data_IF_924244677244
#
_entry.id   IF_924244677244
#
_cell.length_a   1.000
_cell.length_b   1.000
_cell.length_c   1.000
_cell.angle_alpha   90.00
_cell.angle_beta   90.00
_cell.angle_gamma   90.00
#
_symmetry.space_group_name_H-M   'P 1'
#
loop_
_entity.id
_entity.type
_entity.pdbx_description
1 polymer ?
#
# COMPACT_ATOMS: atom_id res chain seq x y z
N UNK A 1 38.65 -31.56 15.45
CA UNK A 1 37.30 -31.28 15.23
C UNK A 1 36.34 -30.46 16.47
N UNK A 2 35.69 -29.39 16.13
CA UNK A 2 35.01 -28.66 16.63
C UNK A 2 33.70 -29.27 17.23
N UNK A 3 33.23 -29.10 18.35
CA UNK A 3 31.73 -29.09 18.73
C UNK A 3 30.87 -28.19 18.28
N UNK A 4 29.45 -28.03 18.42
CA UNK A 4 28.52 -27.38 17.82
C UNK A 4 28.47 -25.79 18.31
N UNK A 5 28.85 -26.24 19.73
CA UNK A 5 29.29 -24.18 20.29
C UNK A 5 30.23 -23.82 19.96
N UNK A 6 31.34 -24.44 19.29
CA UNK A 6 32.64 -24.02 18.91
C UNK A 6 32.49 -23.70 17.47
N UNK A 7 31.88 -24.62 16.53
CA UNK A 7 31.29 -23.78 15.07
C UNK A 7 30.03 -22.86 15.36
N UNK A 8 29.44 -22.90 16.41
CA UNK A 8 28.58 -21.87 15.99
C UNK A 8 29.19 -20.08 16.25
N UNK A 9 29.94 -20.40 17.54
CA UNK A 9 30.73 -19.12 17.97
C UNK A 9 31.62 -18.62 16.17
N UNK A 10 32.40 -20.32 15.51
CA UNK A 10 33.10 -19.26 14.59
C UNK A 10 32.51 -19.05 13.22
N UNK A 11 31.59 -19.24 12.86
CA UNK A 11 30.48 -18.97 12.22
C UNK A 11 29.09 -17.76 12.51
N UNK A 12 29.73 -16.88 13.46
CA UNK A 12 28.47 -15.98 13.95
C UNK A 12 26.58 -16.50 14.57
N UNK A 13 26.64 -17.92 14.37
CA UNK A 13 25.35 -18.37 13.96
C UNK A 13 24.70 -19.04 15.44
N UNK A 14 23.81 -19.42 15.49
CA UNK A 14 22.84 -20.29 16.79
C UNK A 14 23.10 -21.60 16.93
N UNK A 15 23.80 -21.98 18.17
CA UNK A 15 24.00 -24.00 17.88
C UNK A 15 22.94 -24.49 17.28
N UNK A 16 21.67 -24.21 17.28
CA UNK A 16 20.43 -24.97 16.79
C UNK A 16 20.89 -24.90 15.36
N UNK A 17 20.97 -23.94 14.63
CA UNK A 17 21.23 -23.97 13.28
C UNK A 17 22.52 -24.32 12.64
N UNK A 18 23.30 -24.50 13.26
CA UNK A 18 24.64 -25.61 13.05
C UNK A 18 24.13 -26.97 13.37
N UNK A 19 23.31 -27.40 14.58
CA UNK A 19 22.74 -28.71 14.70
C UNK A 19 21.58 -29.09 13.13
N UNK A 20 20.99 -28.00 13.49
CA UNK A 20 20.60 -28.31 11.86
C UNK A 20 21.10 -28.58 10.52
N UNK A 21 22.08 -28.02 10.31
CA UNK A 21 22.71 -27.94 9.29
C UNK A 21 23.63 -29.36 8.94
N UNK A 22 24.38 -30.26 10.66
CA UNK A 22 24.36 -30.97 10.68
C UNK A 22 23.56 -32.48 10.20
N UNK A 23 21.98 -32.37 11.01
CA UNK A 23 21.06 -33.08 10.70
C UNK A 23 20.86 -33.76 9.43
N UNK A 24 20.70 -32.09 8.75
CA UNK A 24 20.34 -32.24 7.13
C UNK A 24 21.13 -32.49 6.24
N UNK A 25 22.75 -32.57 6.23
CA UNK A 25 24.30 -33.28 5.94
C UNK A 25 24.47 -32.18 4.82
N UNK A 26 24.22 -30.93 5.40
CA UNK A 26 24.48 -29.52 4.61
C UNK A 26 26.33 -29.46 5.00
N UNK A 27 26.98 -29.90 6.44
CA UNK A 27 28.42 -29.67 6.62
C UNK A 27 28.86 -30.91 6.16
N UNK A 28 29.97 -31.46 5.78
CA UNK A 28 30.89 -32.31 5.12
C UNK A 28 31.81 -33.05 6.09
N UNK A 29 31.63 -34.17 6.61
CA UNK A 29 32.22 -34.55 7.30
C UNK A 29 32.41 -34.72 8.79
N UNK A 30 30.16 -33.85 9.63
CA UNK A 30 30.13 -34.10 10.28
C UNK A 30 29.75 -35.09 10.46
N UNK A 31 30.20 -35.86 12.10
CA UNK A 31 29.85 -37.29 12.49
C UNK A 31 29.05 -37.15 13.91
N UNK A 32 28.25 -37.74 14.18
CA UNK A 32 27.72 -37.69 15.52
C UNK A 32 28.73 -39.03 16.21
N UNK A 33 28.82 -38.39 17.38
CA UNK A 33 29.53 -39.62 18.14
C UNK A 33 29.51 -39.30 20.00
N UNK A 34 28.52 -39.97 20.20
CA UNK A 34 27.89 -40.12 21.56
C UNK A 34 26.74 -39.42 22.02
N UNK A 35 26.55 -39.00 20.55
CA UNK A 35 25.24 -38.03 21.00
C UNK A 35 25.39 -36.75 20.33
N UNK A 36 26.97 -36.53 20.50
CA UNK A 36 27.45 -34.99 20.42
C UNK A 36 28.05 -34.88 18.63
N UNK A 37 27.40 -34.10 17.89
CA UNK A 37 28.18 -33.33 16.47
C UNK A 37 29.70 -33.20 16.70
N UNK A 38 30.71 -33.92 15.97
CA UNK A 38 32.00 -33.19 15.49
C UNK A 38 31.94 -32.93 14.41
N UNK A 39 32.24 -32.32 14.31
CA UNK A 39 32.80 -30.88 12.95
C UNK A 39 34.06 -30.62 12.28
N UNK A 40 34.39 -31.31 10.99
CA UNK A 40 35.87 -30.93 11.01
C UNK A 40 36.17 -29.58 11.01
N UNK A 41 37.62 -29.32 11.56
CA UNK A 41 38.25 -28.10 11.60
C UNK A 41 38.26 -27.01 10.40
N UNK A 42 38.14 -27.61 9.47
CA UNK A 42 38.28 -27.23 7.90
C UNK A 42 36.59 -26.99 7.84
N UNK A 43 35.67 -27.55 8.13
CA UNK A 43 34.36 -27.24 7.38
C UNK A 43 33.96 -26.09 7.51
N UNK A 44 34.19 -25.82 6.05
CA UNK A 44 33.30 -24.62 5.67
C UNK A 44 31.82 -24.06 6.00
N UNK A 45 31.11 -22.81 6.64
CA UNK A 45 30.44 -22.89 6.18
C UNK A 45 29.25 -22.71 5.02
N UNK A 46 28.21 -23.22 5.44
CA UNK A 46 26.87 -23.50 4.03
C UNK A 46 26.51 -22.28 3.59
N UNK A 47 26.72 -22.01 2.43
CA UNK A 47 25.93 -20.45 1.33
C UNK A 47 24.78 -20.30 1.96
N UNK A 48 24.29 -19.54 2.49
CA UNK A 48 22.90 -19.37 2.60
C UNK A 48 22.03 -19.40 1.53
N UNK A 49 21.46 -20.23 1.22
CA UNK A 49 20.93 -20.87 -0.40
C UNK A 49 19.81 -19.26 -0.82
N UNK A 50 18.99 -18.68 0.38
CA UNK A 50 18.41 -17.79 0.65
C UNK A 50 18.72 -16.53 -0.05
N UNK A 51 20.09 -16.14 -0.01
CA UNK A 51 20.61 -14.94 -0.63
C UNK A 51 21.10 -15.20 -1.77
N UNK A 52 21.62 -16.03 -2.56
CA UNK A 52 21.72 -16.73 -3.84
C UNK A 52 20.63 -16.52 -4.78
N UNK A 53 19.54 -16.73 -4.48
CA UNK A 53 18.13 -16.03 -5.20
C UNK A 53 17.95 -15.08 -5.82
N UNK A 54 18.54 -14.08 -5.56
CA UNK A 54 18.26 -12.67 -5.75
C UNK A 54 16.46 -12.23 -5.26
N UNK A 55 15.55 -13.18 -5.15
CA UNK A 55 14.05 -13.00 -5.24
C UNK A 55 13.84 -12.26 -4.44
N UNK A 56 14.76 -12.19 -3.29
CA UNK A 56 13.93 -11.23 -2.28
C UNK A 56 14.64 -9.69 -1.93
N UNK A 57 15.98 -9.75 -3.09
CA UNK A 57 16.44 -8.09 -3.02
C UNK A 57 16.12 -7.62 -4.14
N UNK A 58 14.67 -7.28 -4.73
CA UNK A 58 14.49 -6.12 -4.59
C UNK A 58 14.12 -4.81 -4.01
N UNK A 59 15.02 -4.01 -4.49
CA UNK A 59 15.38 -2.31 -3.69
C UNK A 59 14.32 -1.59 -4.20
N UNK A 60 12.94 -2.56 -3.85
CA UNK A 60 11.36 -1.35 -3.76
C UNK A 60 11.88 -0.38 -2.72
N UNK A 61 12.57 1.02 -2.86
CA UNK A 61 12.35 1.99 -2.37
C UNK A 61 10.97 1.87 -1.87
N UNK A 62 10.46 1.34 -0.51
CA UNK A 62 9.06 0.84 -0.08
C UNK A 62 8.64 2.35 -0.01
N UNK A 63 7.65 2.23 -0.37
CA UNK A 63 6.75 3.98 -0.82
C UNK A 63 6.09 3.81 0.83
N UNK A 64 5.98 5.28 1.16
CA UNK A 64 5.19 5.56 2.56
C UNK A 64 4.14 4.87 2.34
N UNK A 65 3.55 5.27 3.56
CA UNK A 65 1.96 4.74 3.89
C UNK A 65 1.04 5.73 3.81
N UNK A 66 0.02 6.23 3.03
CA UNK A 66 -0.35 7.47 2.81
C UNK A 66 -1.72 7.97 4.29
N UNK A 67 -0.85 8.58 5.03
CA UNK A 67 -1.48 8.15 6.53
C UNK A 67 -1.79 9.86 6.34
N UNK A 68 -3.29 10.54 6.61
CA UNK A 68 -3.02 11.78 6.48
C UNK A 68 -3.68 12.47 4.96
N UNK A 69 -3.03 11.92 4.08
CA UNK A 69 -3.26 12.36 2.65
C UNK A 69 -5.22 11.80 2.57
N UNK A 70 -5.51 13.06 1.76
CA UNK A 70 -6.91 13.55 1.07
C UNK A 70 -6.75 13.32 -0.98
N UNK A 71 -5.87 13.46 -1.09
CA UNK A 71 -5.85 13.64 -2.51
C UNK A 71 -5.22 12.19 -3.15
N UNK A 72 -6.06 11.80 -4.06
CA UNK A 72 -6.03 10.77 -4.57
C UNK A 72 -4.70 10.73 -5.74
N UNK A 73 -4.41 11.57 -6.27
CA UNK A 73 -3.51 11.83 -7.18
C UNK A 73 -2.35 11.52 -6.59
N UNK A 74 -1.57 12.35 -5.83
CA UNK A 74 -0.85 12.66 -4.89
C UNK A 74 -0.84 10.74 -4.15
N UNK A 75 -1.85 10.42 -3.58
CA UNK A 75 -1.47 9.16 -3.20
C UNK A 75 -0.98 8.11 -4.00
N UNK A 76 -1.32 8.20 -5.06
CA UNK A 76 -0.90 7.23 -6.15
C UNK A 76 0.46 6.80 -6.76
N UNK A 77 0.59 8.73 -6.65
CA UNK A 77 2.53 8.93 -7.34
C UNK A 77 3.23 9.05 -6.02
N UNK A 78 3.37 9.50 -4.77
CA UNK A 78 4.24 9.27 -4.16
C UNK A 78 3.82 7.75 -2.62
N UNK A 79 2.94 7.64 -2.73
CA UNK A 79 2.47 6.68 -1.57
C UNK A 79 2.02 5.01 -1.62
N UNK A 80 2.47 4.63 -1.31
CA UNK A 80 1.81 2.74 -1.40
C UNK A 80 0.33 2.85 -0.89
N UNK A 81 -0.20 2.92 -2.34
CA UNK A 81 -1.63 2.86 -2.15
C UNK A 81 -2.24 1.40 -2.41
N UNK A 82 -3.59 0.99 -1.54
CA UNK A 82 -4.06 -0.23 -2.13
C UNK A 82 -4.98 -0.04 -2.96
N UNK A 83 -5.34 -0.42 -4.30
CA UNK A 83 -6.78 -0.09 -5.41
C UNK A 83 -7.47 -0.37 -4.47
N UNK A 84 -8.84 0.45 -4.94
CA UNK A 84 -9.78 0.36 -4.18
C UNK A 84 -11.07 0.50 -5.35
N UNK A 85 -10.71 0.90 -6.35
CA UNK A 85 -11.04 1.52 -7.07
C UNK A 85 -12.42 0.66 -8.34
N UNK A 86 -12.07 -0.50 -7.53
CA UNK A 86 -13.70 -1.01 -7.66
C UNK A 86 -15.05 -0.85 -6.65
N UNK A 87 -14.92 0.38 -6.33
CA UNK A 87 -16.11 1.14 -5.63
C UNK A 87 -16.62 1.95 -6.60
N UNK A 88 -15.93 2.55 -7.54
CA UNK A 88 -16.97 2.93 -8.69
C UNK A 88 -17.73 2.28 -9.44
N UNK A 89 -17.03 0.75 -9.57
CA UNK A 89 -18.36 -0.62 -10.37
C UNK A 89 -19.12 -0.46 -9.66
N UNK A 90 -18.84 -0.48 -8.08
CA UNK A 90 -20.45 -0.81 -7.77
C UNK A 90 -21.34 0.60 -7.15
N UNK A 91 -20.78 1.07 -7.12
CA UNK A 91 -21.46 3.05 -7.53
C UNK A 91 -22.22 2.87 -8.45
N UNK A 92 -21.30 2.64 -9.51
CA UNK A 92 -22.54 2.57 -10.80
C UNK A 92 -23.47 1.81 -11.48
N UNK A 93 -23.21 0.46 -10.62
CA UNK A 93 -24.09 -0.74 -10.96
C UNK A 93 -25.10 -0.20 -9.76
N UNK A 94 -24.97 -0.01 -8.38
CA UNK A 94 -26.31 0.14 -7.48
C UNK A 94 -26.76 1.69 -7.71
N UNK A 95 -26.28 2.62 -8.29
CA UNK A 95 -27.10 3.94 -8.92
C UNK A 95 -27.55 4.54 -7.67
N UNK A 96 -27.21 4.27 -6.52
CA UNK A 96 -27.95 5.27 -5.34
C UNK A 96 -28.25 6.47 -5.28
N UNK A 97 -29.48 6.75 -5.01
CA UNK A 97 -29.30 8.32 -4.89
C UNK A 97 -28.71 9.19 -3.52
N UNK A 98 -28.26 8.31 -2.82
CA UNK A 98 -27.43 8.57 -1.82
C UNK A 98 -26.18 7.55 -1.56
N UNK A 99 -25.10 7.90 -0.92
CA UNK A 99 -24.61 7.15 -0.45
C UNK A 99 -23.82 7.37 0.89
N UNK A 100 -23.64 7.04 1.60
CA UNK A 100 -23.42 7.28 3.49
C UNK A 100 -22.22 5.87 3.70
N UNK A 101 -21.16 6.67 3.80
CA UNK A 101 -19.73 6.00 3.69
C UNK A 101 -19.55 5.83 5.43
N UNK A 102 -19.69 5.29 6.27
CA UNK A 102 -19.52 5.33 7.47
C UNK A 102 -17.96 4.50 7.61
N UNK A 103 -17.19 4.90 8.06
CA UNK A 103 -15.88 4.16 8.39
C UNK A 103 -15.37 5.25 9.87
N UNK A 104 -14.17 4.72 10.12
CA UNK A 104 -13.31 5.54 11.57
C UNK A 104 -13.09 6.15 11.11
N UNK A 105 -11.95 7.11 11.70
CA UNK A 105 -11.31 7.95 11.00
C UNK A 105 -9.95 7.37 10.41
N UNK A 106 -9.31 8.14 9.65
CA UNK A 106 -8.18 7.27 9.12
C UNK A 106 -8.57 5.89 8.06
N UNK A 107 -9.58 5.45 7.69
CA UNK A 107 -9.79 4.67 7.10
C UNK A 107 -10.40 4.90 5.53
N UNK A 108 -9.15 6.56 4.96
CA UNK A 108 -9.62 6.77 3.60
C UNK A 108 -10.68 7.29 3.32
N UNK A 109 -11.89 7.75 4.37
CA UNK A 109 -12.99 8.05 3.53
C UNK A 109 -12.82 9.32 2.74
N UNK A 110 -12.20 10.42 2.95
CA UNK A 110 -12.18 11.27 2.35
C UNK A 110 -11.16 10.95 0.79
N UNK A 111 -10.15 10.04 1.01
CA UNK A 111 -9.54 10.11 -0.37
C UNK A 111 -10.09 8.72 -1.43
N UNK A 112 -11.16 8.55 -0.63
CA UNK A 112 -12.13 7.65 -2.07
C UNK A 112 -12.76 8.54 -2.33
N UNK A 113 -13.97 9.38 -1.82
CA UNK A 113 -14.70 10.71 -2.01
C UNK A 113 -13.79 11.04 -3.04
N UNK A 114 -12.27 11.83 -2.51
CA UNK A 114 -11.74 12.21 -4.07
C UNK A 114 -11.32 11.25 -5.10
N UNK A 115 -10.88 10.33 -4.73
CA UNK A 115 -10.95 9.23 -5.95
C UNK A 115 -12.13 8.83 -7.13
N UNK A 116 -13.27 9.34 -6.10
CA UNK A 116 -14.84 9.27 -7.22
C UNK A 116 -14.89 10.40 -7.67
N UNK A 117 -14.00 11.63 -7.57
CA UNK A 117 -14.33 12.86 -8.04
C UNK A 117 -13.57 13.07 -9.20
N UNK A 118 -12.12 12.44 -9.04
CA UNK A 118 -11.41 12.69 -9.90
C UNK A 118 -11.43 11.96 -10.99
N UNK A 119 -12.39 10.21 -10.97
CA UNK A 119 -12.82 9.58 -11.79
C UNK A 119 -14.17 10.60 -12.47
N UNK A 120 -15.34 10.68 -11.90
CA UNK A 120 -16.06 11.28 -12.49
C UNK A 120 -16.12 13.02 -13.05
N UNK A 121 -15.05 13.67 -13.15
CA UNK A 121 -14.94 14.96 -12.65
C UNK A 121 -14.49 15.36 -14.21
N UNK A 122 -15.45 16.24 -15.08
CA UNK A 122 -14.85 16.81 -16.64
C UNK A 122 -13.14 17.75 -16.12
N UNK A 123 -12.41 17.45 -16.56
CA UNK A 123 -11.04 17.92 -16.30
C UNK A 123 -10.59 18.48 -17.74
N UNK A 124 -9.81 19.24 -17.57
CA UNK A 124 -8.54 19.69 -18.91
C UNK A 124 -7.59 18.78 -19.09
N UNK A 125 -7.48 18.18 -18.12
CA UNK A 125 -6.43 16.97 -17.80
C UNK A 125 -6.79 15.92 -18.33
N UNK A 126 -6.23 14.58 -18.60
CA UNK A 126 -6.46 13.27 -18.87
C UNK A 126 -6.16 12.83 -17.47
N UNK A 127 -7.40 12.11 -16.82
CA UNK A 127 -7.21 12.12 -15.52
C UNK A 127 -7.47 10.79 -15.57
N UNK A 128 -7.91 9.97 -16.95
CA UNK A 128 -7.52 8.67 -16.82
C UNK A 128 -6.32 8.15 -16.57
N UNK A 129 -5.66 8.41 -16.99
CA UNK A 129 -3.76 7.71 -16.54
C UNK A 129 -3.69 7.22 -15.33
N UNK A 130 -4.76 8.07 -14.40
CA UNK A 130 -4.67 7.12 -12.92
C UNK A 130 -5.41 6.05 -12.72
N UNK A 131 -6.21 5.43 -13.70
CA UNK A 131 -6.69 4.37 -13.55
C UNK A 131 -6.69 3.76 -14.47
N UNK A 132 -5.61 4.00 -15.76
CA UNK A 132 -5.66 2.53 -16.26
C UNK A 132 -4.75 1.41 -16.16
N UNK A 133 -3.99 1.27 -14.81
CA UNK A 133 -3.72 -0.01 -13.96
C UNK A 133 -4.39 -0.05 -13.19
N UNK A 134 -5.27 0.25 -12.88
CA UNK A 134 -6.29 -0.02 -11.57
C UNK A 134 -7.26 -1.48 -12.74
N UNK A 135 -8.13 -2.02 -11.15
CA UNK A 135 -9.13 -2.55 -11.08
C UNK A 135 -10.25 -2.07 -11.83
N UNK A 136 -10.68 -1.19 -11.70
CA UNK A 136 -11.93 -0.72 -12.63
C UNK A 136 -11.71 -0.25 -14.46
N UNK A 137 -10.68 -0.44 -14.59
CA UNK A 137 -10.07 -0.44 -16.24
C UNK A 137 -10.50 -1.43 -16.67
N UNK A 138 -10.21 -2.88 -15.90
CA UNK A 138 -10.07 -4.08 -16.27
C UNK A 138 -11.98 -4.31 -16.50
N UNK A 139 -12.61 -3.59 -15.42
CA UNK A 139 -14.43 -3.91 -15.66
C UNK A 139 -14.91 -4.06 -16.65
N UNK A 140 -14.33 -3.29 -18.14
CA UNK A 140 -14.82 -3.10 -19.12
C UNK A 140 -15.13 -1.40 -19.55
N UNK A 141 -15.33 -1.44 -20.85
CA UNK A 141 -16.02 -0.56 -21.90
C UNK A 141 -16.69 0.53 -20.86
N UNK A 142 -18.19 -0.16 -20.39
CA UNK A 142 -19.03 0.30 -19.68
C UNK A 142 -18.68 1.41 -18.36
N UNK A 143 -17.82 0.95 -17.83
CA UNK A 143 -17.37 1.66 -17.13
C UNK A 143 -16.46 2.89 -17.52
N UNK A 144 -15.75 2.91 -18.33
CA UNK A 144 -14.04 3.34 -18.69
C UNK A 144 -14.88 4.86 -19.21
N UNK A 145 -16.43 4.16 -20.18
CA UNK A 145 -17.06 5.55 -20.97
C UNK A 145 -17.62 6.62 -19.35
N UNK A 146 -17.66 5.98 -18.54
CA UNK A 146 -18.02 7.12 -17.45
C UNK A 146 -17.36 7.74 -16.95
N UNK A 147 -16.00 7.98 -17.09
CA UNK A 147 -15.22 8.73 -16.62
C UNK A 147 -14.60 10.19 -17.35
N UNK A 148 -14.70 11.06 -16.65
CA UNK A 148 -14.52 12.38 -16.53
C UNK A 148 -15.52 13.09 -17.22
N UNK A 149 -16.86 12.49 -17.41
CA UNK A 149 -18.32 12.62 -17.70
C UNK A 149 -18.85 13.77 -16.96
N UNK A 150 -18.41 14.27 -15.68
CA UNK A 150 -19.84 14.69 -14.58
C UNK A 150 -19.63 15.70 -14.33
N UNK A 151 -19.93 16.96 -14.44
CA UNK A 151 -19.46 17.96 -13.23
C UNK A 151 -19.72 17.20 -12.06
N UNK A 152 -18.87 17.53 -11.45
CA UNK A 152 -18.78 17.17 -9.37
C UNK A 152 -18.74 18.25 -8.80
N UNK A 153 -19.36 18.44 -8.04
CA UNK A 153 -19.46 19.34 -6.68
C UNK A 153 -18.65 18.32 -5.48
N UNK A 154 -17.74 18.79 -4.85
CA UNK A 154 -16.74 18.30 -3.60
C UNK A 154 -16.72 19.38 -2.74
N UNK A 155 -17.85 18.84 -2.01
CA UNK A 155 -17.25 20.16 -0.40
C UNK A 155 -16.71 19.62 0.40
N UNK A 156 -15.70 20.38 1.20
CA UNK A 156 -15.07 19.95 2.48
C UNK A 156 -15.57 20.67 3.73
N UNK A 157 -16.46 20.07 4.46
CA UNK A 157 -16.57 21.03 5.85
C UNK A 157 -15.20 20.93 7.06
N UNK A 158 -14.49 20.66 6.62
CA UNK A 158 -13.09 20.17 7.70
C UNK A 158 -12.53 20.98 8.73
N UNK A 159 -12.60 22.53 7.68
CA UNK A 159 -12.21 23.47 8.17
C UNK A 159 -13.06 24.73 8.26
N UNK A 160 -14.48 23.80 8.59
CA UNK A 160 -16.05 24.81 9.14
C UNK A 160 -15.99 24.65 10.51
N UNK A 161 -15.26 25.09 11.56
CA UNK A 161 -15.28 25.40 13.06
C UNK A 161 -14.97 26.62 13.36
N UNK A 162 -16.35 27.21 13.67
CA UNK A 162 -16.05 28.09 14.42
C UNK A 162 -17.12 28.78 15.31
N UNK A 163 -17.01 29.65 16.41
CA UNK A 163 -17.66 29.40 17.73
C UNK A 163 -18.90 30.54 17.49
N UNK A 164 -18.75 31.26 16.22
CA UNK A 164 -20.19 31.95 15.39
C UNK A 164 -20.58 31.45 14.17
N UNK A 165 -22.29 31.75 14.91
CA UNK A 165 -23.09 31.60 12.96
C UNK A 165 -22.61 32.28 12.18
N UNK A 166 -21.97 33.56 12.45
CA UNK A 166 -21.58 34.56 11.35
C UNK A 166 -20.89 34.14 10.37
N UNK A 167 -19.06 33.87 11.16
CA UNK A 167 -18.16 33.52 10.73
C UNK A 167 -18.19 31.62 9.70
N UNK A 168 -19.15 31.16 10.61
CA UNK A 168 -19.64 29.12 10.43
C UNK A 168 -20.37 29.51 8.33
N UNK A 169 -21.36 30.94 8.90
CA UNK A 169 -21.63 31.33 7.38
C UNK A 169 -21.04 31.58 5.93
N UNK A 170 -20.23 32.46 7.08
CA UNK A 170 -19.27 33.39 5.56
C UNK A 170 -18.26 32.34 5.40
N UNK A 171 -17.82 31.06 5.90
CA UNK A 171 -16.33 30.17 5.56
C UNK A 171 -17.58 28.98 4.66
N UNK A 172 -18.56 28.58 4.65
CA UNK A 172 -19.64 28.43 3.86
C UNK A 172 -19.84 28.61 2.68
N UNK A 173 -20.29 30.06 2.73
CA UNK A 173 -20.27 30.97 1.03
C UNK A 173 -18.97 31.11 0.65
N UNK A 174 -17.61 30.92 1.03
CA UNK A 174 -16.33 30.75 0.48
C UNK A 174 -16.32 29.29 0.01
N UNK A 175 -16.06 28.64 0.14
CA UNK A 175 -16.20 27.04 -0.04
C UNK A 175 -17.24 27.13 -1.26
N UNK A 176 -18.41 27.56 -1.08
CA UNK A 176 -19.39 27.29 -2.67
C UNK A 176 -19.14 28.48 -3.83
N UNK A 177 -18.68 29.58 -2.98
CA UNK A 177 -18.33 30.15 -4.55
C UNK A 177 -16.94 29.86 -5.08
N UNK A 178 -16.17 29.26 -4.33
CA UNK A 178 -14.47 28.56 -4.79
C UNK A 178 -14.86 27.10 -5.33
N UNK A 179 -16.07 26.64 -5.22
CA UNK A 179 -16.28 25.45 -5.96
C UNK A 179 -16.98 26.10 -6.99
N UNK A 180 -17.96 26.84 -7.12
CA UNK A 180 -18.29 27.60 -8.34
C UNK A 180 -17.54 27.88 -9.10
N UNK A 181 -16.81 28.93 -8.79
CA UNK A 181 -15.86 29.24 -10.14
C UNK A 181 -14.51 28.31 -10.13
N UNK A 182 -15.18 26.96 -9.85
CA UNK A 182 -14.05 25.56 -10.55
C UNK A 182 -14.65 25.03 -11.50
N UNK A 183 -15.73 25.31 -11.67
CA UNK A 183 -17.06 25.06 -12.98
C UNK A 183 -17.53 26.30 -14.00
N UNK A 184 -17.12 26.75 -13.95
CA UNK A 184 -17.29 28.42 -14.45
C UNK A 184 -15.79 28.31 -15.69
#
# INVERSE_FOLDING_TARGET
MKNVKQTAAAWGISERMVSHMCKTAQISGAVKINGIWQIPDDAQKPADRRIVSGKYRKEHKKKALPVGISDYIRAQADYYYVDKTLLIRDFLDQRPLVSLFTRPRRFGKTLNMDMLRVFFEISDQDTSIYFKDKAIWKCGETYRKQQGRYPVIFLTFKDVKFSSWVSTMDKIRELLQTEFHRHI
#
